data_IF_134413771274
#
_entry.id   IF_134413771274
#
_cell.length_a   1.000
_cell.length_b   1.000
_cell.length_c   1.000
_cell.angle_alpha   90.00
_cell.angle_beta   90.00
_cell.angle_gamma   90.00
#
_symmetry.space_group_name_H-M   'P 1'
#
loop_
_entity.id
_entity.type
_entity.pdbx_description
1 polymer ?
#
# COMPACT_ATOMS: atom_id res chain seq x y z
N UNK A 1 -37.76 31.72 9.57
CA UNK A 1 -37.53 31.48 10.71
C UNK A 1 -36.36 31.90 10.98
N UNK A 2 -35.84 33.31 11.42
CA UNK A 2 -34.18 33.22 11.59
C UNK A 2 -33.64 32.84 12.66
N UNK A 3 -33.00 31.89 12.73
CA UNK A 3 -32.17 31.65 13.94
C UNK A 3 -30.50 31.93 14.15
N UNK A 4 -30.85 33.33 14.31
CA UNK A 4 -29.27 34.04 14.08
C UNK A 4 -29.33 34.96 15.22
N UNK A 5 -29.89 34.37 16.69
CA UNK A 5 -29.98 35.09 17.84
C UNK A 5 -28.98 34.27 18.54
N UNK A 6 -27.97 34.29 18.39
CA UNK A 6 -26.78 34.43 19.91
C UNK A 6 -26.50 33.28 20.65
N UNK A 7 -25.98 32.19 20.20
CA UNK A 7 -24.78 31.58 20.84
C UNK A 7 -23.33 31.87 20.71
N UNK A 8 -22.84 33.21 21.16
CA UNK A 8 -21.58 33.47 21.13
C UNK A 8 -20.77 32.12 21.92
N UNK A 9 -20.53 31.41 20.89
CA UNK A 9 -19.75 30.22 21.64
C UNK A 9 -18.78 30.50 21.57
N UNK A 10 -17.97 30.60 22.55
CA UNK A 10 -16.19 30.86 23.23
C UNK A 10 -15.06 30.20 22.12
N UNK A 11 -14.35 31.55 21.28
CA UNK A 11 -13.08 30.62 20.63
C UNK A 11 -12.59 29.45 21.27
N UNK A 12 -12.76 29.15 22.73
CA UNK A 12 -12.10 27.78 23.04
C UNK A 12 -12.60 27.01 22.85
N UNK A 13 -14.24 27.07 22.96
CA UNK A 13 -15.12 25.67 22.89
C UNK A 13 -15.15 25.50 21.83
N UNK A 14 -15.14 26.33 20.39
CA UNK A 14 -14.67 26.28 19.06
C UNK A 14 -13.48 24.59 18.82
N UNK A 15 -12.44 25.81 19.63
CA UNK A 15 -11.12 25.27 19.27
C UNK A 15 -11.17 23.44 19.88
N UNK A 16 -11.70 23.26 20.72
CA UNK A 16 -12.13 22.07 21.27
C UNK A 16 -13.07 21.56 20.57
N UNK A 17 -14.26 21.26 20.52
CA UNK A 17 -14.64 20.64 19.56
C UNK A 17 -14.33 20.42 18.16
N UNK A 18 -13.72 21.49 17.43
CA UNK A 18 -13.51 21.36 16.65
C UNK A 18 -11.87 20.09 16.30
N UNK A 19 -11.20 20.32 17.21
CA UNK A 19 -10.10 19.39 17.87
C UNK A 19 -10.29 18.00 18.17
N UNK A 20 -11.51 17.29 18.91
CA UNK A 20 -12.07 16.46 19.01
C UNK A 20 -12.90 15.43 17.90
N UNK A 21 -12.97 16.51 16.92
CA UNK A 21 -14.04 15.98 15.82
C UNK A 21 -12.78 15.77 14.32
N UNK A 22 -11.57 16.67 14.32
CA UNK A 22 -10.77 15.91 13.62
C UNK A 22 -9.68 15.39 14.15
N UNK A 23 -9.61 15.11 15.34
CA UNK A 23 -8.45 13.88 15.99
C UNK A 23 -9.36 12.45 16.05
N UNK A 24 -10.63 12.50 16.40
CA UNK A 24 -10.89 11.56 16.93
C UNK A 24 -12.53 11.45 16.10
N UNK A 25 -13.35 12.11 15.91
CA UNK A 25 -14.59 11.62 15.07
C UNK A 25 -14.64 11.17 13.71
N UNK A 26 -14.21 12.06 13.32
CA UNK A 26 -13.30 12.46 11.30
C UNK A 26 -12.83 11.18 11.27
N UNK A 27 -11.42 10.79 11.77
CA UNK A 27 -10.99 9.66 11.68
C UNK A 27 -11.46 8.20 11.28
N UNK A 28 -12.72 8.27 12.77
CA UNK A 28 -13.36 7.11 12.38
C UNK A 28 -14.39 6.96 12.20
N UNK A 29 -14.64 7.80 11.22
CA UNK A 29 -15.97 8.42 10.22
C UNK A 29 -15.72 7.64 9.30
N UNK A 30 -14.05 8.04 8.84
CA UNK A 30 -13.82 7.65 7.60
C UNK A 30 -13.54 6.35 7.73
N UNK A 31 -12.95 6.25 8.14
CA UNK A 31 -12.37 4.28 8.64
C UNK A 31 -13.90 3.19 8.89
N UNK A 32 -14.50 3.83 9.47
CA UNK A 32 -15.54 2.98 9.04
C UNK A 32 -16.39 2.87 7.62
N UNK A 33 -16.26 3.99 6.98
CA UNK A 33 -16.87 4.42 5.52
C UNK A 33 -16.12 3.41 4.88
N UNK A 34 -14.60 3.71 4.83
CA UNK A 34 -13.19 2.87 3.73
C UNK A 34 -13.51 1.83 4.04
N UNK A 35 -13.62 1.08 5.09
CA UNK A 35 -14.05 -0.27 5.49
C UNK A 35 -15.82 -0.83 4.89
N UNK A 36 -16.70 -0.38 5.06
CA UNK A 36 -17.76 -0.65 4.26
C UNK A 36 -17.61 -0.71 2.45
N UNK A 37 -17.04 0.30 2.35
CA UNK A 37 -16.78 0.81 0.36
C UNK A 37 -15.72 -0.76 0.38
N UNK A 38 -15.24 -0.90 0.81
CA UNK A 38 -13.97 -2.27 0.75
C UNK A 38 -15.18 -3.65 0.85
N UNK A 39 -15.74 -3.80 1.84
CA UNK A 39 -16.44 -5.11 2.07
C UNK A 39 -17.46 -4.85 1.03
N UNK A 40 -17.94 -3.79 0.01
CA UNK A 40 -18.62 -3.87 -1.24
C UNK A 40 -18.13 -4.57 -2.30
N UNK A 41 -16.84 -3.81 -2.74
CA UNK A 41 -15.59 -3.96 -3.58
C UNK A 41 -15.10 -6.20 -3.79
N UNK A 42 -15.21 -6.12 -2.43
CA UNK A 42 -14.95 -7.80 -1.81
C UNK A 42 -15.87 -9.02 -1.62
N UNK A 43 -16.89 -8.14 -1.68
CA UNK A 43 -18.27 -8.75 -2.43
C UNK A 43 -18.92 -8.98 -3.37
N UNK A 44 -18.23 -8.00 -4.53
CA UNK A 44 -18.65 -7.77 -5.77
C UNK A 44 -17.37 -8.86 -6.33
N UNK A 45 -16.37 -8.64 -5.96
CA UNK A 45 -15.23 -10.08 -6.26
C UNK A 45 -15.90 -11.28 -6.30
N UNK A 46 -16.45 -11.81 -5.21
CA UNK A 46 -16.87 -13.23 -4.98
C UNK A 46 -18.33 -13.76 -6.11
N UNK A 47 -18.88 -12.75 -6.24
CA UNK A 47 -19.88 -12.38 -6.75
C UNK A 47 -19.86 -12.26 -8.41
N UNK A 48 -18.84 -11.52 -8.71
CA UNK A 48 -18.41 -11.79 -10.06
C UNK A 48 -18.04 -12.19 -11.15
N UNK A 49 -18.66 -12.11 -12.37
CA UNK A 49 -18.24 -13.32 -13.51
C UNK A 49 -18.62 -12.21 -15.10
N UNK A 50 -17.55 -13.12 -15.57
CA UNK A 50 -17.96 -12.72 -16.99
C UNK A 50 -18.98 -12.35 -17.60
N UNK A 51 -19.13 -11.14 -17.93
CA UNK A 51 -20.15 -11.14 -18.95
C UNK A 51 -20.43 -10.60 -20.22
N UNK A 52 -21.21 -11.75 -21.03
CA UNK A 52 -20.92 -11.73 -22.13
C UNK A 52 -22.16 -10.91 -22.73
N UNK A 53 -22.09 -10.16 -23.60
CA UNK A 53 -23.34 -9.39 -24.40
C UNK A 53 -23.22 -9.80 -26.02
N UNK A 54 -23.91 -10.38 -26.50
CA UNK A 54 -24.61 -10.65 -27.94
C UNK A 54 -23.24 -11.11 -28.57
N UNK A 55 -22.13 -12.19 -28.03
CA UNK A 55 -21.10 -12.87 -28.24
C UNK A 55 -20.17 -11.56 -28.92
N UNK A 56 -20.27 -10.08 -28.42
CA UNK A 56 -19.05 -9.18 -29.02
C UNK A 56 -18.43 -8.01 -28.28
N UNK A 57 -19.45 -8.34 -27.28
CA UNK A 57 -18.93 -7.29 -26.01
C UNK A 57 -19.04 -8.16 -24.77
N UNK A 58 -17.78 -8.55 -24.15
CA UNK A 58 -17.03 -9.47 -22.88
C UNK A 58 -16.75 -8.28 -21.69
N UNK A 59 -17.61 -8.15 -20.57
CA UNK A 59 -17.32 -7.08 -19.60
C UNK A 59 -16.80 -8.09 -18.51
N UNK A 60 -14.99 -8.62 -18.94
CA UNK A 60 -14.20 -9.01 -18.00
C UNK A 60 -14.76 -8.76 -16.67
N UNK A 61 -14.72 -10.07 -15.40
CA UNK A 61 -14.29 -9.97 -14.09
C UNK A 61 -13.69 -8.93 -13.64
N UNK A 62 -12.87 -8.87 -13.76
CA UNK A 62 -11.35 -7.79 -13.54
C UNK A 62 -12.21 -6.08 -13.65
N UNK A 63 -12.93 -5.92 -15.38
CA UNK A 63 -13.33 -4.58 -15.46
C UNK A 63 -14.41 -4.32 -14.68
N UNK A 64 -15.64 -5.81 -13.83
CA UNK A 64 -16.65 -5.19 -13.09
C UNK A 64 -16.23 -5.04 -11.71
N UNK A 65 -15.36 -5.50 -11.42
CA UNK A 65 -14.77 -5.36 -9.90
C UNK A 65 -13.79 -3.59 -9.85
N UNK A 66 -13.20 -3.52 -11.31
CA UNK A 66 -12.51 -2.00 -11.55
C UNK A 66 -13.91 -1.12 -11.33
N UNK A 67 -14.61 -1.32 -11.86
CA UNK A 67 -16.02 -0.73 -11.95
C UNK A 67 -16.65 -0.35 -10.14
N UNK A 68 -17.04 -1.65 -9.72
CA UNK A 68 -17.17 -1.54 -8.60
C UNK A 68 -15.84 -0.36 -7.13
N UNK A 69 -14.92 -0.79 -7.80
CA UNK A 69 -13.79 0.01 -6.86
C UNK A 69 -13.98 1.13 -7.05
N UNK A 70 -13.61 1.77 -8.35
CA UNK A 70 -14.20 3.55 -8.85
C UNK A 70 -15.91 4.19 -8.15
N UNK A 71 -17.01 2.70 -8.23
CA UNK A 71 -17.87 3.74 -7.54
C UNK A 71 -17.87 3.65 -6.02
N UNK A 72 -16.92 2.79 -5.46
CA UNK A 72 -16.71 2.91 -3.98
C UNK A 72 -15.95 3.75 -3.74
N UNK A 73 -14.76 4.19 -4.25
CA UNK A 73 -13.93 5.41 -4.19
C UNK A 73 -15.01 6.64 -4.02
N UNK A 74 -15.40 6.95 -5.74
CA UNK A 74 -16.29 8.26 -5.90
C UNK A 74 -17.49 8.17 -4.59
N UNK A 75 -18.27 6.97 -4.14
CA UNK A 75 -18.82 7.44 -2.41
C UNK A 75 -18.38 8.08 -2.00
N UNK A 76 -16.99 7.35 -1.28
CA UNK A 76 -16.23 7.98 -0.32
C UNK A 76 -15.81 9.33 0.15
N UNK A 77 -15.66 9.49 -0.97
CA UNK A 77 -15.27 11.28 -1.38
C UNK A 77 -16.58 11.76 -1.21
N UNK A 78 -18.03 11.70 -2.05
CA UNK A 78 -18.67 12.38 -1.63
C UNK A 78 -19.16 12.82 -0.14
N UNK A 79 -19.28 11.28 0.47
CA UNK A 79 -19.19 11.04 1.85
C UNK A 79 -18.31 12.38 2.64
N UNK A 80 -17.79 12.37 2.51
CA UNK A 80 -16.27 13.13 2.99
C UNK A 80 -17.13 14.71 3.02
N UNK A 81 -17.15 15.24 1.77
CA UNK A 81 -17.64 16.30 1.49
C UNK A 81 -19.07 16.31 2.20
N UNK A 82 -19.85 15.73 1.89
CA UNK A 82 -21.50 16.16 3.03
C UNK A 82 -21.50 16.16 4.32
N UNK A 83 -20.24 14.98 4.54
CA UNK A 83 -19.52 15.55 6.50
C UNK A 83 -19.20 16.88 6.51
N UNK A 84 -18.30 17.02 5.97
CA UNK A 84 -17.84 18.74 6.26
C UNK A 84 -18.85 19.86 6.20
N UNK A 85 -19.63 20.04 4.62
CA UNK A 85 -21.00 20.47 4.71
C UNK A 85 -21.45 20.32 5.80
N UNK A 86 -22.05 18.93 5.98
CA UNK A 86 -23.00 18.96 7.47
C UNK A 86 -22.25 19.64 8.73
N UNK A 87 -20.93 19.35 8.75
CA UNK A 87 -20.52 19.66 10.10
C UNK A 87 -20.60 21.52 10.16
N UNK A 88 -20.08 21.99 9.28
CA UNK A 88 -20.48 23.19 9.16
C UNK A 88 -21.65 23.63 9.06
N UNK A 89 -22.48 23.39 8.68
CA UNK A 89 -23.96 23.63 9.12
C UNK A 89 -24.48 24.02 10.28
N UNK A 90 -23.87 22.77 11.14
CA UNK A 90 -24.55 23.01 12.42
C UNK A 90 -23.51 23.10 13.39
N UNK A 91 -22.20 23.77 13.53
CA UNK A 91 -21.75 23.97 14.07
C UNK A 91 -21.25 25.87 14.11
N UNK A 92 -21.83 26.28 15.58
CA UNK A 92 -21.58 27.91 15.59
C UNK A 92 -19.71 28.02 15.19
N UNK A 93 -19.76 29.27 14.43
CA UNK A 93 -18.31 29.60 13.85
C UNK A 93 -17.84 30.69 14.40
N UNK A 94 -16.58 30.86 14.40
CA UNK A 94 -15.98 32.19 15.10
C UNK A 94 -16.20 33.19 13.81
N UNK A 95 -15.97 34.65 14.37
CA UNK A 95 -15.77 35.47 13.53
C UNK A 95 -14.65 35.73 12.91
N UNK A 96 -13.15 34.99 13.42
CA UNK A 96 -11.84 34.88 12.60
C UNK A 96 -11.79 34.13 11.79
N UNK A 97 -11.21 34.92 10.78
CA UNK A 97 -11.40 33.88 9.68
C UNK A 97 -9.85 32.55 9.56
N UNK A 98 -9.13 33.63 10.32
CA UNK A 98 -7.34 32.65 10.83
C UNK A 98 -7.84 31.47 11.46
N UNK A 99 -8.93 31.54 12.88
CA UNK A 99 -8.67 30.73 14.03
C UNK A 99 -10.06 29.77 13.15
N UNK A 100 -10.84 30.40 12.01
CA UNK A 100 -11.97 28.81 11.67
C UNK A 100 -11.18 28.06 10.35
N UNK A 101 -10.35 28.43 10.29
CA UNK A 101 -9.52 27.97 8.40
C UNK A 101 -8.00 27.13 8.91
N UNK A 102 -7.78 27.87 10.19
CA UNK A 102 -6.08 27.32 10.53
C UNK A 102 -6.08 25.64 10.78
N UNK A 103 -7.39 25.68 11.66
CA UNK A 103 -7.66 24.49 12.42
C UNK A 103 -7.97 23.42 11.08
N UNK A 104 -8.30 23.29 10.41
CA UNK A 104 -8.86 22.36 9.17
C UNK A 104 -7.16 22.40 8.57
N UNK A 105 -6.35 23.31 8.04
CA UNK A 105 -5.27 23.50 7.67
C UNK A 105 -4.35 22.27 8.11
N UNK A 106 -3.76 22.72 9.75
CA UNK A 106 -3.16 22.20 10.73
C UNK A 106 -2.82 20.38 10.00
N UNK A 107 -3.64 19.62 9.88
CA UNK A 107 -3.99 18.46 10.12
C UNK A 107 -3.71 18.14 8.32
N UNK A 108 -3.77 18.70 7.38
CA UNK A 108 -3.23 18.50 6.03
C UNK A 108 -2.13 18.57 5.96
N UNK A 109 -1.32 19.65 6.33
CA UNK A 109 0.16 19.99 6.47
C UNK A 109 0.71 18.90 7.02
N UNK A 110 0.43 18.51 8.45
CA UNK A 110 0.50 17.80 9.55
C UNK A 110 0.91 16.21 8.19
N UNK A 111 -0.33 16.24 7.98
CA UNK A 111 -0.03 14.74 6.94
C UNK A 111 1.09 14.90 6.05
N UNK A 112 1.07 15.67 4.92
CA UNK A 112 1.99 15.99 4.15
C UNK A 112 3.58 15.93 4.57
N UNK A 113 3.51 16.38 6.12
CA UNK A 113 4.73 16.78 6.55
C UNK A 113 5.49 15.26 7.01
N UNK A 114 4.43 14.39 7.20
CA UNK A 114 5.02 12.87 8.05
C UNK A 114 5.06 12.22 6.95
N UNK A 115 4.03 12.47 5.61
CA UNK A 115 4.39 11.62 4.36
C UNK A 115 5.69 11.80 3.89
N UNK A 116 6.13 13.67 3.94
CA UNK A 116 7.61 13.58 3.23
C UNK A 116 8.70 12.97 3.89
N UNK A 117 8.69 12.83 5.31
CA UNK A 117 9.78 12.49 5.76
C UNK A 117 9.80 10.95 5.51
N UNK A 118 8.16 10.30 5.70
CA UNK A 118 8.22 8.74 5.49
C UNK A 118 9.12 8.38 3.99
N UNK A 119 8.82 9.32 3.17
CA UNK A 119 8.94 9.01 1.71
C UNK A 119 10.66 9.14 1.51
N UNK A 120 10.94 10.28 2.15
CA UNK A 120 12.50 10.88 2.13
C UNK A 120 13.46 9.38 2.49
N UNK A 121 12.93 8.62 3.99
CA UNK A 121 13.85 7.59 4.22
C UNK A 121 14.39 6.65 3.53
N UNK A 122 13.45 6.15 2.25
CA UNK A 122 13.39 5.65 1.42
C UNK A 122 13.61 4.00 2.12
N UNK A 123 12.83 3.71 2.97
CA UNK A 123 12.78 2.65 3.94
C UNK A 123 13.94 1.89 4.28
N UNK A 124 14.77 3.24 5.00
CA UNK A 124 15.58 3.01 6.09
C UNK A 124 14.99 3.29 7.60
N UNK A 125 15.28 2.82 8.16
CA UNK A 125 14.92 3.16 9.33
C UNK A 125 14.97 4.50 9.98
N UNK A 126 13.64 5.18 10.03
CA UNK A 126 13.75 6.78 10.75
C UNK A 126 13.95 6.13 12.69
N UNK A 127 15.07 6.68 13.15
CA UNK A 127 15.11 6.61 14.67
C UNK A 127 15.26 5.04 15.29
N UNK A 128 15.73 3.86 14.20
CA UNK A 128 15.69 2.89 14.69
C UNK A 128 13.61 2.04 14.40
N UNK A 129 13.17 2.53 14.15
CA UNK A 129 11.49 2.35 13.64
C UNK A 129 11.27 2.30 12.03
N UNK A 130 10.41 1.19 11.76
CA UNK A 130 10.55 1.15 10.58
C UNK A 130 9.46 2.05 10.19
N UNK A 131 9.48 2.60 8.72
CA UNK A 131 8.89 3.58 7.93
C UNK A 131 7.27 3.41 8.73
N UNK A 132 6.52 1.96 8.63
CA UNK A 132 5.35 1.90 8.42
C UNK A 132 5.08 2.38 10.02
N UNK A 133 5.58 1.22 11.15
CA UNK A 133 5.84 1.64 12.56
C UNK A 133 5.25 3.43 13.27
N UNK A 134 6.20 3.86 12.25
CA UNK A 134 6.18 5.77 12.67
C UNK A 134 4.68 6.25 11.76
N UNK A 135 4.17 5.76 11.12
CA UNK A 135 2.98 6.04 10.18
C UNK A 135 2.40 5.76 11.32
N UNK A 136 2.03 4.13 11.64
CA UNK A 136 1.03 3.92 12.83
C UNK A 136 1.54 5.01 13.94
N UNK A 137 2.40 4.74 14.57
CA UNK A 137 2.52 6.29 16.20
C UNK A 137 1.64 7.74 15.44
N UNK A 138 2.27 8.41 14.09
CA UNK A 138 1.91 9.65 13.69
C UNK A 138 0.62 9.44 13.19
N UNK A 139 -0.13 8.30 12.96
CA UNK A 139 -1.84 8.46 12.89
C UNK A 139 -2.59 7.51 13.66
N UNK A 140 -2.03 7.55 15.11
CA UNK A 140 -3.10 6.86 15.81
C UNK A 140 -4.61 6.74 15.69
N UNK A 141 -5.66 7.71 15.36
CA UNK A 141 -6.41 7.94 15.01
C UNK A 141 -7.13 6.87 14.16
N UNK A 142 -6.27 6.41 13.51
CA UNK A 142 -6.22 5.82 12.09
C UNK A 142 -6.18 4.19 12.05
N UNK A 143 -6.05 3.84 13.97
CA UNK A 143 -6.06 2.20 14.16
C UNK A 143 -6.58 1.50 13.10
N UNK A 144 -7.93 1.67 13.38
CA UNK A 144 -8.56 0.62 12.47
C UNK A 144 -8.48 0.42 10.99
N UNK A 145 -8.06 1.46 9.94
CA UNK A 145 -7.66 0.94 8.86
C UNK A 145 -6.14 0.31 8.90
N UNK A 146 -5.41 0.41 10.11
CA UNK A 146 -4.11 -0.32 9.91
C UNK A 146 -3.88 -1.88 10.85
N UNK A 147 -5.43 -1.99 11.19
CA UNK A 147 -5.39 -3.56 12.37
C UNK A 147 -6.37 -4.30 10.72
N UNK A 148 -7.41 -3.94 10.39
CA UNK A 148 -8.18 -4.29 9.53
C UNK A 148 -8.81 -4.14 8.00
N UNK A 149 -8.34 -2.95 7.13
CA UNK A 149 -8.51 -2.52 5.76
C UNK A 149 -7.67 -3.52 5.23
N UNK A 150 -6.61 -4.42 5.48
CA UNK A 150 -5.79 -5.15 4.67
C UNK A 150 -5.24 -4.15 3.33
N UNK A 151 -4.58 -2.78 4.19
CA UNK A 151 -4.32 -2.03 2.72
C UNK A 151 -3.02 -2.20 2.22
N UNK A 152 -3.10 -3.22 1.42
CA UNK A 152 -1.53 -3.77 0.70
C UNK A 152 -0.48 -2.56 0.39
N UNK A 153 -1.38 -1.50 0.49
CA UNK A 153 0.10 -0.62 -0.05
C UNK A 153 0.11 0.47 1.42
N UNK A 154 1.19 0.75 2.37
CA UNK A 154 1.50 2.25 2.60
C UNK A 154 0.73 3.34 2.05
N UNK A 155 1.11 3.46 0.71
CA UNK A 155 0.95 4.59 -0.19
C UNK A 155 -0.99 4.90 0.06
N UNK A 156 -2.20 4.01 0.09
CA UNK A 156 -3.11 3.78 -0.03
C UNK A 156 -3.77 4.01 1.19
N UNK A 157 -2.73 3.85 2.47
CA UNK A 157 -3.22 4.58 4.17
C UNK A 157 -2.95 5.93 3.79
N UNK A 158 -2.13 6.11 2.92
CA UNK A 158 -1.57 7.76 3.10
C UNK A 158 -3.16 8.28 2.70
N UNK A 159 -2.92 8.25 1.25
CA UNK A 159 -3.88 8.62 0.22
C UNK A 159 -5.05 8.72 1.34
N UNK A 160 -6.01 7.75 2.21
CA UNK A 160 -7.17 7.81 2.98
C UNK A 160 -6.92 8.81 3.67
N UNK A 161 -5.59 9.06 4.73
CA UNK A 161 -5.87 10.08 5.76
C UNK A 161 -6.02 11.66 5.05
N UNK A 162 -5.10 11.95 3.95
CA UNK A 162 -4.97 13.22 3.01
C UNK A 162 -6.07 13.19 2.11
N UNK A 163 -7.33 12.53 1.86
CA UNK A 163 -8.42 12.79 1.22
C UNK A 163 -9.89 13.17 2.54
N UNK A 164 -9.09 12.46 3.47
CA UNK A 164 -10.23 12.96 4.60
C UNK A 164 -10.17 14.00 5.09
N UNK A 165 -9.27 14.61 5.21
CA UNK A 165 -8.90 15.75 5.73
C UNK A 165 -9.40 17.26 4.66
N UNK A 166 -8.45 17.08 3.03
CA UNK A 166 -8.87 17.67 2.56
C UNK A 166 -9.58 17.80 1.94
N UNK A 167 -11.03 16.90 1.39
CA UNK A 167 -12.71 16.67 1.14
C UNK A 167 -13.38 17.31 2.40
N UNK A 168 -12.76 16.95 3.60
CA UNK A 168 -13.96 17.27 4.64
C UNK A 168 -13.74 19.11 4.35
N UNK A 169 -12.18 19.73 4.78
CA UNK A 169 -11.87 21.01 4.77
C UNK A 169 -12.89 21.87 3.70
N UNK A 170 -12.93 21.31 2.31
CA UNK A 170 -12.94 21.28 1.31
C UNK A 170 -14.86 21.62 1.67
N UNK A 171 -15.83 20.68 2.19
CA UNK A 171 -17.50 20.42 2.79
C UNK A 171 -17.70 21.76 3.55
N UNK A 172 -17.03 21.80 4.62
CA UNK A 172 -16.69 22.68 5.53
C UNK A 172 -16.71 24.55 4.67
N UNK A 173 -15.85 25.23 3.91
CA UNK A 173 -16.13 26.32 2.92
C UNK A 173 -16.96 26.22 2.22
N UNK A 174 -17.86 24.87 1.80
CA UNK A 174 -19.35 25.23 0.64
C UNK A 174 -20.13 26.17 1.54
N UNK A 175 -20.60 25.87 2.75
CA UNK A 175 -21.53 26.13 3.81
C UNK A 175 -21.57 27.33 4.05
N UNK A 176 -20.05 27.86 4.97
CA UNK A 176 -19.57 29.16 5.27
C UNK A 176 -19.53 30.01 3.90
N UNK A 177 -19.57 29.84 2.89
CA UNK A 177 -19.64 30.69 1.47
C UNK A 177 -21.02 31.21 1.73
N UNK A 178 -22.20 30.64 2.19
CA UNK A 178 -23.84 30.72 2.02
C UNK A 178 -24.12 32.13 3.20
N UNK A 179 -23.32 31.50 4.22
CA UNK A 179 -23.72 32.33 5.58
C UNK A 179 -23.15 33.51 5.96
N UNK A 180 -22.01 34.05 5.31
CA UNK A 180 -21.09 34.67 5.28
C UNK A 180 -21.05 35.92 4.13
N UNK A 181 -22.33 36.57 4.51
CA UNK A 181 -22.59 37.92 3.25
C UNK A 181 -21.64 38.91 3.52
N UNK A 182 -20.97 38.49 4.89
CA UNK A 182 -20.09 40.33 5.25
C UNK A 182 -18.30 40.01 5.38
N UNK A 183 -17.86 38.92 4.90
CA UNK A 183 -16.93 37.89 4.88
C UNK A 183 -16.03 38.61 3.23
N UNK A 184 -14.58 38.91 3.02
CA UNK A 184 -14.33 39.07 1.76
C UNK A 184 -14.39 37.48 1.32
N UNK A 185 -15.00 37.66 0.68
CA UNK A 185 -15.01 35.98 -0.53
C UNK A 185 -13.68 35.81 -0.81
N UNK A 186 -12.65 36.53 -1.01
CA UNK A 186 -11.25 36.32 -1.57
C UNK A 186 -10.49 35.78 -0.54
N UNK A 187 -10.30 35.31 0.65
CA UNK A 187 -10.10 34.91 2.08
C UNK A 187 -10.33 33.65 1.81
N UNK A 188 -11.68 33.00 1.52
CA UNK A 188 -12.22 32.09 0.98
C UNK A 188 -11.47 30.82 -0.36
N UNK A 189 -11.50 31.90 -0.71
CA UNK A 189 -10.92 31.64 -2.56
C UNK A 189 -9.47 31.29 -2.10
N UNK A 190 -8.41 31.92 -1.17
CA UNK A 190 -7.30 31.92 -0.95
C UNK A 190 -7.14 30.66 -0.63
N UNK A 191 -8.01 30.37 0.67
CA UNK A 191 -8.15 29.10 1.21
C UNK A 191 -8.14 27.39 0.41
N UNK A 192 -9.06 27.87 -0.41
CA UNK A 192 -9.81 27.21 -1.45
C UNK A 192 -8.61 26.52 -3.06
N UNK A 193 -7.90 27.41 -2.76
CA UNK A 193 -6.38 27.30 -3.52
C UNK A 193 -5.33 26.69 -2.79
N UNK A 194 -5.25 27.22 -1.58
CA UNK A 194 -4.18 26.30 -0.59
C UNK A 194 -4.99 24.70 -0.56
N UNK A 195 -5.62 24.34 -0.03
CA UNK A 195 -6.69 23.16 -0.32
C UNK A 195 -5.87 22.48 -1.35
N UNK A 196 -6.67 23.13 -2.70
CA UNK A 196 -5.99 22.53 -3.79
C UNK A 196 -4.28 22.22 -3.97
N UNK A 197 -4.12 23.08 -3.56
CA UNK A 197 -2.24 23.16 -3.85
C UNK A 197 -1.58 21.78 -2.94
N UNK A 198 -2.17 21.68 -1.68
CA UNK A 198 -2.03 20.79 -0.72
C UNK A 198 -2.09 19.28 -1.09
N UNK A 199 -3.69 19.61 -1.82
CA UNK A 199 -4.23 18.55 -2.14
C UNK A 199 -3.61 17.65 -3.51
N UNK A 200 -2.82 18.37 -4.64
CA UNK A 200 -2.20 18.28 -5.76
C UNK A 200 -0.98 17.83 -5.33
N UNK A 201 -0.26 18.48 -4.26
CA UNK A 201 0.92 18.48 -3.45
C UNK A 201 0.92 16.54 -2.64
N UNK A 202 -0.33 15.86 -2.45
CA UNK A 202 -0.54 14.35 -1.64
C UNK A 202 -0.53 13.81 -2.87
N UNK A 203 -1.48 14.05 -3.85
CA UNK A 203 -1.18 13.21 -5.24
C UNK A 203 -0.10 13.35 -5.98
N UNK A 204 0.47 14.39 -5.75
CA UNK A 204 2.35 14.02 -6.39
C UNK A 204 2.81 13.08 -6.03
N UNK A 205 2.66 13.28 -3.98
CA UNK A 205 3.47 11.90 -3.43
C UNK A 205 2.81 11.08 -3.38
N UNK A 206 1.49 10.90 -3.37
CA UNK A 206 1.05 9.31 -3.83
C UNK A 206 1.43 8.67 -5.13
N UNK A 207 1.50 9.41 -6.28
CA UNK A 207 2.14 8.41 -7.45
C UNK A 207 3.59 8.63 -7.95
N UNK A 208 4.25 9.57 -7.22
CA UNK A 208 5.67 9.64 -7.14
C UNK A 208 6.18 8.32 -6.74
N UNK A 209 5.64 7.95 -5.16
CA UNK A 209 5.51 6.72 -4.36
C UNK A 209 5.21 5.32 -5.30
N UNK A 210 4.13 5.51 -5.81
CA UNK A 210 3.90 4.35 -6.06
C UNK A 210 4.26 4.26 -7.84
N UNK A 211 4.69 5.01 -8.30
CA UNK A 211 5.94 4.94 -9.45
C UNK A 211 7.51 4.25 -9.41
N UNK A 212 7.27 4.54 -8.41
CA UNK A 212 8.76 3.94 -7.87
C UNK A 212 9.02 2.51 -7.26
N UNK A 213 7.70 2.51 -6.39
CA UNK A 213 7.91 0.75 -6.11
C UNK A 213 7.97 0.20 -7.60
N UNK A 214 7.02 0.68 -8.59
CA UNK A 214 6.95 -0.26 -9.83
C UNK A 214 7.96 -0.18 -10.53
N UNK A 215 8.80 1.08 -10.34
CA UNK A 215 10.27 1.13 -11.64
C UNK A 215 11.32 0.28 -10.64
N UNK A 216 10.99 0.68 -8.97
CA UNK A 216 12.09 -0.28 -8.70
C UNK A 216 11.82 -1.71 -8.85
N UNK A 217 10.44 -1.88 -8.63
CA UNK A 217 10.31 -3.68 -9.06
C UNK A 217 10.44 -4.00 -10.81
N UNK A 218 10.79 -2.98 -11.67
CA UNK A 218 11.00 -2.88 -12.80
C UNK A 218 12.33 -2.85 -12.92
N UNK A 219 12.84 -2.17 -12.18
CA UNK A 219 14.47 -1.94 -12.06
C UNK A 219 15.15 -3.37 -11.29
N UNK A 220 14.26 -3.69 -10.86
CA UNK A 220 14.81 -5.21 -10.28
C UNK A 220 14.44 -5.86 -11.48
N UNK A 221 13.45 -5.86 -11.97
CA UNK A 221 13.26 -7.07 -13.20
C UNK A 221 14.00 -7.00 -13.83
N UNK A 222 14.93 -5.78 -14.38
CA UNK A 222 15.85 -5.34 -15.27
C UNK A 222 17.30 -5.83 -14.83
N UNK A 223 17.40 -5.87 -13.86
CA UNK A 223 18.30 -6.38 -12.79
C UNK A 223 18.43 -7.99 -12.44
N UNK A 224 17.09 -7.97 -12.77
CA UNK A 224 16.70 -9.73 -12.60
C UNK A 224 16.00 -9.97 -14.18
N UNK A 225 16.38 -9.77 -14.90
CA UNK A 225 16.49 -10.60 -16.33
C UNK A 225 16.61 -11.85 -16.31
N UNK A 226 16.13 -12.55 -15.03
CA UNK A 226 16.83 -13.66 -14.82
C UNK A 226 15.60 -14.50 -14.03
N UNK A 227 15.23 -13.57 -13.20
CA UNK A 227 13.68 -14.57 -12.76
C UNK A 227 12.44 -13.83 -13.01
N UNK A 228 11.97 -14.47 -14.55
CA UNK A 228 10.70 -15.09 -14.15
C UNK A 228 10.60 -15.97 -13.00
N UNK A 229 9.49 -16.05 -12.14
CA UNK A 229 8.57 -16.01 -10.73
C UNK A 229 9.02 -17.54 -11.19
N UNK A 230 9.85 -18.25 -10.73
CA UNK A 230 10.00 -19.64 -10.62
C UNK A 230 8.85 -20.31 -9.59
N UNK A 231 7.99 -20.59 -9.92
CA UNK A 231 6.74 -21.23 -9.30
C UNK A 231 7.80 -22.75 -8.52
N UNK A 232 8.47 -22.79 -7.61
CA UNK A 232 9.16 -23.73 -7.02
C UNK A 232 7.93 -24.93 -6.83
N UNK A 233 6.95 -24.70 -6.30
CA UNK A 233 6.42 -25.97 -6.84
C UNK A 233 6.09 -27.14 -8.05
N UNK A 234 6.21 -26.14 -8.91
CA UNK A 234 6.25 -26.48 -10.61
C UNK A 234 7.66 -27.31 -10.99
N UNK A 235 8.55 -27.30 -9.84
CA UNK A 235 10.15 -28.07 -9.56
C UNK A 235 10.21 -28.51 -9.03
N UNK A 236 9.68 -29.16 -8.19
CA UNK A 236 9.91 -29.77 -6.86
C UNK A 236 10.18 -31.34 -7.68
N UNK A 237 11.70 -31.90 -7.17
CA UNK A 237 12.25 -32.57 -7.20
C UNK A 237 11.00 -33.79 -6.75
N UNK A 238 10.85 -35.15 -7.82
CA UNK A 238 10.15 -36.15 -7.32
C UNK A 238 8.63 -36.07 -6.97
N UNK A 239 8.05 -35.11 -7.45
CA UNK A 239 6.59 -34.93 -7.48
C UNK A 239 6.14 -34.83 -9.10
N UNK A 240 5.22 -35.57 -9.09
CA UNK A 240 4.45 -36.40 -10.17
C UNK A 240 4.08 -35.00 -10.92
N UNK A 241 4.62 -34.99 -12.57
CA UNK A 241 4.32 -33.82 -13.59
C UNK A 241 4.84 -32.37 -13.34
N UNK A 242 5.99 -32.66 -12.62
CA UNK A 242 7.04 -31.78 -12.69
C UNK A 242 7.61 -30.98 -13.94
N UNK A 243 8.13 -29.76 -13.88
CA UNK A 243 8.62 -29.22 -15.29
C UNK A 243 9.69 -29.59 -15.67
N UNK A 244 10.59 -30.45 -14.42
CA UNK A 244 11.92 -30.44 -14.51
C UNK A 244 12.73 -31.77 -16.06
N UNK A 245 13.69 -30.75 -15.96
CA UNK A 245 14.14 -32.23 -17.21
C UNK A 245 14.48 -33.10 -16.82
N UNK A 246 14.26 -34.38 -17.63
CA UNK A 246 14.65 -35.81 -17.44
C UNK A 246 16.03 -36.15 -18.48
N UNK A 247 16.80 -37.26 -17.83
CA UNK A 247 17.63 -37.55 -18.69
C UNK A 247 17.35 -38.39 -19.50
N UNK A 248 17.72 -38.16 -21.04
CA UNK A 248 17.39 -38.72 -22.03
C UNK A 248 18.24 -40.28 -22.14
N UNK A 249 18.92 -40.59 -21.15
CA UNK A 249 19.13 -42.09 -21.32
C UNK A 249 19.79 -42.26 -19.58
N UNK A 250 19.77 -43.35 -18.94
CA UNK A 250 20.43 -43.56 -17.73
C UNK A 250 21.33 -43.30 -17.21
N UNK A 251 20.92 -42.42 -15.81
CA UNK A 251 22.26 -41.55 -15.48
C UNK A 251 23.87 -42.85 -14.97
N UNK A 252 24.71 -42.33 -15.12
CA UNK A 252 25.60 -42.94 -14.86
C UNK A 252 26.25 -43.13 -13.60
N UNK A 253 25.85 -41.99 -12.75
CA UNK A 253 26.06 -41.66 -11.36
C UNK A 253 24.71 -41.74 -10.90
N UNK A 254 24.55 -42.28 -9.58
CA UNK A 254 23.22 -42.29 -8.82
C UNK A 254 24.03 -42.53 -7.35
N UNK A 255 23.41 -41.47 -7.10
CA UNK A 255 23.12 -41.35 -5.26
C UNK A 255 22.07 -41.76 -4.36
N UNK A 256 22.63 -42.84 -4.14
CA UNK A 256 21.74 -43.40 -2.94
C UNK A 256 21.54 -43.14 -1.62
N UNK A 257 23.08 -42.45 -1.23
CA UNK A 257 23.55 -42.25 0.68
C UNK A 257 24.59 -41.11 0.45
N UNK A 258 24.07 -40.26 1.77
CA UNK A 258 24.92 -39.28 2.23
C UNK A 258 25.15 -38.05 0.70
N UNK A 259 23.68 -37.62 0.85
CA UNK A 259 23.23 -37.06 -0.58
C UNK A 259 23.95 -35.72 -0.45
N UNK A 260 24.58 -35.01 -1.23
CA UNK A 260 25.42 -33.48 -0.65
C UNK A 260 24.18 -32.45 -0.97
N UNK A 261 24.62 -31.51 -0.07
CA UNK A 261 23.74 -30.59 0.07
C UNK A 261 23.79 -29.72 -0.89
N UNK A 262 22.80 -29.04 -2.02
CA UNK A 262 22.79 -28.09 -2.18
C UNK A 262 22.22 -26.79 -1.92
N UNK A 263 22.92 -25.51 -2.47
CA UNK A 263 22.17 -24.05 -2.77
C UNK A 263 22.49 -23.45 -3.78
N UNK A 264 21.72 -22.70 -4.42
CA UNK A 264 22.08 -21.92 -5.49
C UNK A 264 20.80 -20.80 -5.18
N UNK A 265 21.70 -19.54 -6.17
CA UNK A 265 21.10 -18.46 -6.85
C UNK A 265 19.24 -19.07 -7.35
N UNK A 266 18.21 -18.57 -6.77
CA UNK A 266 16.87 -19.17 -6.88
C UNK A 266 16.36 -19.25 -8.72
N UNK A 267 16.69 -18.21 -9.68
CA UNK A 267 17.20 -18.59 -10.44
C UNK A 267 16.98 -19.99 -11.44
N UNK A 268 18.44 -20.15 -10.73
CA UNK A 268 18.79 -21.49 -11.21
C UNK A 268 18.11 -22.93 -10.39
N UNK A 269 17.30 -22.82 -9.74
CA UNK A 269 16.45 -24.09 -8.89
C UNK A 269 16.09 -24.86 -9.62
N UNK A 270 15.53 -25.02 -11.06
CA UNK A 270 15.28 -25.71 -11.81
C UNK A 270 16.38 -26.41 -12.10
N UNK A 271 17.19 -25.70 -12.59
CA UNK A 271 18.64 -26.70 -13.09
C UNK A 271 18.87 -27.59 -11.69
N UNK A 272 18.84 -27.21 -10.48
CA UNK A 272 19.83 -27.99 -9.52
C UNK A 272 18.53 -29.15 -8.89
N UNK A 273 17.92 -28.77 -8.80
CA UNK A 273 16.53 -29.28 -9.12
C UNK A 273 16.23 -30.72 -9.65
N UNK A 274 16.41 -30.38 -11.27
CA UNK A 274 16.82 -31.39 -12.51
C UNK A 274 17.86 -32.76 -11.77
N UNK A 275 19.02 -31.91 -11.37
CA UNK A 275 20.10 -32.92 -11.01
C UNK A 275 19.58 -33.74 -9.92
N UNK A 276 19.08 -33.58 -8.37
CA UNK A 276 18.43 -34.03 -7.35
C UNK A 276 17.60 -34.96 -8.23
N UNK A 277 16.59 -34.57 -8.82
CA UNK A 277 14.97 -35.28 -9.37
C UNK A 277 15.31 -36.43 -10.56
N UNK A 278 17.29 -36.75 -10.88
CA UNK A 278 17.66 -37.96 -12.03
C UNK A 278 18.86 -38.08 -11.39
N UNK A 279 19.51 -37.40 -10.19
CA UNK A 279 20.22 -38.26 -9.40
C UNK A 279 20.56 -39.30 -8.30
N UNK A 280 19.32 -38.58 -7.50
CA UNK A 280 19.11 -38.72 -5.64
C UNK A 280 18.44 -39.74 -5.96
N UNK A 281 18.55 -40.85 -5.27
CA UNK A 281 17.47 -42.16 -4.74
C UNK A 281 17.12 -42.27 -3.25
N UNK A 282 15.92 -42.67 -2.75
CA UNK A 282 15.76 -42.89 -1.47
C UNK A 282 15.11 -42.05 -0.85
N UNK A 283 14.97 -41.88 0.65
CA UNK A 283 14.33 -41.19 1.28
C UNK A 283 15.24 -39.66 1.91
N UNK A 284 14.24 -38.84 1.38
CA UNK A 284 15.23 -37.48 1.00
C UNK A 284 14.24 -36.47 1.69
N UNK A 285 15.19 -35.50 2.22
CA UNK A 285 14.73 -34.83 2.80
C UNK A 285 14.86 -33.16 2.40
N UNK A 286 14.01 -33.00 1.40
CA UNK A 286 13.87 -31.81 0.73
C UNK A 286 14.53 -30.14 0.66
N UNK A 287 13.91 -29.61 2.19
CA UNK A 287 14.30 -28.84 1.93
C UNK A 287 15.60 -28.31 2.65
N UNK A 288 16.20 -29.76 3.28
CA UNK A 288 17.53 -29.76 3.75
C UNK A 288 18.79 -29.91 2.99
N UNK A 289 18.36 -30.89 1.74
CA UNK A 289 18.86 -31.06 0.65
C UNK A 289 19.35 -29.67 -0.44
N UNK A 290 18.29 -29.15 -0.50
CA UNK A 290 18.22 -27.91 -1.01
C UNK A 290 17.43 -26.83 -0.80
N UNK A 291 18.29 -25.46 -1.31
CA UNK A 291 17.61 -24.04 -0.71
C UNK A 291 18.19 -23.66 -1.90
N UNK A 292 17.13 -22.47 -2.35
CA UNK A 292 17.07 -21.69 -3.26
C UNK A 292 16.99 -20.40 -2.22
N UNK A 293 17.67 -19.34 -2.71
CA UNK A 293 18.39 -18.08 -2.06
C UNK A 293 18.86 -17.23 -3.27
N UNK A 294 19.48 -15.97 -2.28
CA UNK A 294 20.50 -15.59 -3.48
C UNK A 294 22.21 -15.78 -3.27
N UNK A 295 22.66 -15.79 -4.60
CA UNK A 295 23.85 -16.00 -4.56
C UNK A 295 24.87 -16.10 -3.81
N UNK A 296 24.86 -14.63 -2.88
CA UNK A 296 25.53 -14.07 -1.67
C UNK A 296 25.54 -15.15 -0.79
N UNK A 297 24.42 -15.58 -0.45
CA UNK A 297 23.51 -16.81 0.59
C UNK A 297 24.16 -17.81 0.23
N UNK A 298 24.49 -18.19 -0.80
CA UNK A 298 24.53 -19.70 -1.47
C UNK A 298 26.18 -19.44 -1.36
N UNK A 299 27.00 -18.41 -1.61
CA UNK A 299 28.14 -18.70 -1.03
C UNK A 299 28.61 -18.67 0.54
N UNK A 300 27.96 -17.81 1.15
CA UNK A 300 28.01 -17.89 2.45
C UNK A 300 28.47 -19.19 3.33
N UNK A 301 26.88 -19.88 3.10
CA UNK A 301 26.07 -21.20 3.21
C UNK A 301 27.23 -22.29 3.36
N UNK A 302 28.03 -21.94 1.69
CA UNK A 302 29.28 -23.14 1.39
C UNK A 302 30.67 -22.60 2.34
N UNK A 303 31.21 -21.35 2.66
CA UNK A 303 31.83 -20.93 3.62
C UNK A 303 31.60 -21.59 5.12
N UNK A 304 30.51 -21.43 5.24
CA UNK A 304 30.13 -21.99 6.62
C UNK A 304 30.29 -23.63 6.95
N UNK A 305 30.45 -24.38 5.97
CA UNK A 305 30.01 -25.88 5.42
C UNK A 305 28.54 -25.88 5.63
N UNK A 306 27.72 -24.92 5.68
CA UNK A 306 26.47 -25.79 5.88
C UNK A 306 25.79 -26.56 4.43
N UNK A 307 26.40 -26.43 3.38
CA UNK A 307 26.22 -26.91 1.81
C UNK A 307 27.10 -27.23 1.55
N UNK A 308 27.49 -28.37 0.23
CA UNK A 308 28.44 -28.89 0.00
C UNK A 308 28.75 -28.52 -1.72
N UNK A 309 27.61 -27.96 -2.19
CA UNK A 309 27.83 -27.22 -3.59
C UNK A 309 27.12 -26.27 -3.61
N UNK A 310 27.53 -25.51 -4.42
CA UNK A 310 26.78 -24.17 -4.74
C UNK A 310 26.46 -23.75 -6.31
N UNK A 311 24.93 -23.46 -6.42
CA UNK A 311 25.15 -23.15 -7.89
C UNK A 311 24.39 -21.41 -7.92
N UNK A 312 25.84 -20.71 -8.63
CA UNK A 312 25.74 -19.57 -8.86
C UNK A 312 26.30 -18.90 -9.67
N UNK A 313 25.92 -17.34 -10.36
CA UNK A 313 26.47 -16.43 -10.90
C UNK A 313 27.75 -16.55 -10.65
N UNK A 314 28.57 -16.28 -11.40
CA UNK A 314 30.23 -15.57 -11.44
C UNK A 314 29.99 -14.54 -10.67
N UNK A 315 31.05 -14.45 -9.13
CA UNK A 315 31.17 -13.25 -8.43
C UNK A 315 31.26 -12.28 -9.12
N UNK A 316 30.82 -11.28 -8.78
CA UNK A 316 30.94 -9.46 -9.46
C UNK A 316 32.69 -9.24 -8.95
N UNK A 317 33.61 -8.26 -9.97
CA UNK A 317 34.52 -8.20 -9.79
C UNK A 317 34.86 -7.17 -8.49
N UNK A 318 33.96 -6.49 -7.77
CA UNK A 318 33.91 -5.67 -6.71
C UNK A 318 33.89 -6.69 -5.24
N UNK A 319 34.18 -7.80 -5.71
CA UNK A 319 34.45 -8.72 -4.47
C UNK A 319 35.89 -9.57 -3.98
N UNK A 320 37.01 -8.57 -5.02
CA UNK A 320 38.17 -9.49 -4.53
C UNK A 320 38.80 -8.47 -4.15
N UNK A 321 38.50 -7.66 -3.01
CA UNK A 321 39.25 -6.90 -2.38
C UNK A 321 39.25 -7.22 -0.85
#
# INVERSE_FOLDING_TARGET
MDRDDNVQVSDLNYIIYTLIVLLIGLPLCSQGLAFACMLLVESSSWFSKDLVFNARVVVTREGLIALTSWFSFAVFNLCMLILGHLYSKYLPVPKGFAIRYSLFATPIIYTLLVSAVVLYSNGADIFGYDSADILFMAFIPFVIANVGLSLDSLHAFLLLIFLTYSLFALGVVTTNRKRSAKQPRQGIYRFCIIVLILFLMGLCGYFWAKNRLVNLVESTKDHIMTSEGIVFDDYQPFSRGNLLTQLRSPATLIIDSEHPRLAGASPLYPLYASAINNLYTGKLNLPQVASAGSTSQAYGRLINGEVDVVFATAPSEFQSD
#
